data_IF_697899330535
#
_entry.id   IF_697899330535
#
_cell.length_a   1.000
_cell.length_b   1.000
_cell.length_c   1.000
_cell.angle_alpha   90.00
_cell.angle_beta   90.00
_cell.angle_gamma   90.00
#
_symmetry.space_group_name_H-M   'P 1'
#
loop_
_entity.id
_entity.type
_entity.pdbx_description
1 polymer ?
#
# COMPACT_ATOMS: atom_id res chain seq x y z
N UNK A 1 18.01 8.42 -69.49
CA UNK A 1 16.45 7.88 -68.57
C UNK A 1 16.60 6.40 -68.00
N UNK A 2 17.86 5.68 -68.14
CA UNK A 2 18.23 4.42 -67.61
C UNK A 2 18.75 4.67 -65.90
N UNK A 3 19.97 5.43 -66.16
CA UNK A 3 20.88 6.43 -64.90
C UNK A 3 19.96 7.05 -63.96
N UNK A 4 19.10 7.68 -64.03
CA UNK A 4 17.89 8.40 -63.00
C UNK A 4 17.19 7.71 -62.31
N UNK A 5 16.43 6.22 -63.07
CA UNK A 5 15.73 5.31 -62.46
C UNK A 5 16.55 4.44 -60.86
N UNK A 6 17.91 4.36 -61.63
CA UNK A 6 18.91 3.51 -61.02
C UNK A 6 19.02 4.19 -59.70
N UNK A 7 19.55 5.43 -59.15
CA UNK A 7 19.73 6.43 -58.64
C UNK A 7 18.56 6.89 -57.71
N UNK A 8 17.25 6.97 -57.94
CA UNK A 8 16.27 6.33 -57.11
C UNK A 8 15.98 5.10 -56.30
N UNK A 9 16.07 3.83 -57.19
CA UNK A 9 15.97 2.61 -56.40
C UNK A 9 16.68 2.75 -55.45
N UNK A 10 17.97 2.82 -55.32
CA UNK A 10 19.53 3.00 -54.56
C UNK A 10 19.34 4.09 -53.60
N UNK A 11 18.53 4.59 -53.54
CA UNK A 11 18.21 5.79 -52.44
C UNK A 11 17.16 5.18 -51.03
N UNK A 12 16.20 4.47 -52.22
CA UNK A 12 15.16 3.97 -51.42
C UNK A 12 15.92 2.70 -50.70
N UNK A 13 16.79 1.78 -51.02
CA UNK A 13 17.26 0.85 -50.56
C UNK A 13 18.10 1.11 -49.67
N UNK A 14 18.84 2.17 -49.39
CA UNK A 14 19.80 2.34 -48.67
C UNK A 14 19.10 2.43 -47.07
N UNK A 15 18.11 3.05 -46.52
CA UNK A 15 17.38 2.75 -45.73
C UNK A 15 17.15 1.49 -44.90
N UNK A 16 16.77 0.34 -45.78
CA UNK A 16 16.29 -1.13 -45.86
C UNK A 16 17.16 -1.75 -44.93
N UNK A 17 18.83 -1.32 -45.91
CA UNK A 17 20.10 -2.37 -45.15
C UNK A 17 19.98 -1.67 -43.79
N UNK A 18 20.16 -0.58 -43.60
CA UNK A 18 20.93 0.01 -42.33
C UNK A 18 19.89 -0.84 -40.77
N UNK A 19 18.63 -0.84 -40.94
CA UNK A 19 17.57 -1.44 -40.13
C UNK A 19 18.00 -2.89 -39.31
N UNK A 20 18.39 -3.99 -40.03
CA UNK A 20 18.93 -4.78 -39.78
C UNK A 20 20.21 -5.26 -38.90
N UNK A 21 21.05 -4.20 -39.46
CA UNK A 21 22.46 -3.87 -38.52
C UNK A 21 22.07 -3.46 -37.31
N UNK A 22 21.44 -2.18 -37.28
CA UNK A 22 21.01 -1.40 -35.96
C UNK A 22 20.33 -2.62 -35.00
N UNK A 23 19.54 -3.18 -35.64
CA UNK A 23 18.81 -4.45 -34.80
C UNK A 23 19.96 -5.53 -34.29
N UNK A 24 20.46 -5.94 -35.32
CA UNK A 24 21.72 -6.99 -34.83
C UNK A 24 22.96 -6.49 -33.87
N UNK A 25 22.56 -5.18 -33.59
CA UNK A 25 23.69 -4.34 -32.83
C UNK A 25 22.92 -4.66 -31.24
N UNK A 26 21.76 -4.59 -31.47
CA UNK A 26 21.05 -4.93 -29.86
C UNK A 26 20.83 -5.99 -29.10
N UNK A 27 20.76 -6.91 -30.20
CA UNK A 27 20.82 -8.35 -30.12
C UNK A 27 22.35 -8.81 -29.10
N UNK A 28 23.27 -7.73 -29.41
CA UNK A 28 24.59 -8.13 -28.65
C UNK A 28 25.19 -7.44 -27.85
N UNK A 29 23.87 -6.71 -27.08
CA UNK A 29 24.61 -5.92 -25.88
C UNK A 29 23.75 -7.60 -24.83
N UNK A 30 24.46 -8.04 -23.97
CA UNK A 30 24.05 -8.69 -23.29
C UNK A 30 23.12 -7.90 -22.37
N UNK A 31 22.08 -8.43 -22.02
CA UNK A 31 21.28 -7.55 -20.89
C UNK A 31 22.62 -7.79 -19.60
N UNK A 32 22.85 -7.04 -19.34
CA UNK A 32 23.52 -7.00 -17.70
C UNK A 32 22.17 -6.60 -17.09
N UNK A 33 21.68 -7.69 -16.83
CA UNK A 33 20.62 -7.75 -15.51
C UNK A 33 22.19 -7.05 -14.47
N UNK A 34 21.79 -5.99 -14.13
CA UNK A 34 22.75 -5.13 -13.14
C UNK A 34 22.15 -6.29 -12.03
N UNK A 35 23.20 -6.98 -11.49
CA UNK A 35 22.91 -7.86 -10.02
C UNK A 35 22.36 -7.04 -9.01
N UNK A 36 21.24 -7.62 -8.78
CA UNK A 36 20.78 -7.18 -7.26
C UNK A 36 21.47 -6.43 -6.16
N UNK A 37 21.30 -5.50 -6.10
CA UNK A 37 22.83 -5.02 -4.98
C UNK A 37 22.84 -5.75 -3.67
N UNK A 38 23.58 -6.07 -3.41
CA UNK A 38 23.97 -6.89 -2.22
C UNK A 38 23.05 -6.52 -0.61
N UNK A 39 22.14 -7.24 -0.14
CA UNK A 39 21.13 -6.87 0.59
C UNK A 39 21.38 -6.33 2.07
N UNK A 40 22.55 -5.20 1.71
CA UNK A 40 23.71 -4.24 2.73
C UNK A 40 23.11 -3.24 2.87
N UNK A 41 21.53 -2.86 2.43
CA UNK A 41 21.10 -1.81 2.53
C UNK A 41 20.94 -1.44 3.85
N UNK A 42 20.73 -0.24 4.32
CA UNK A 42 20.65 0.21 6.07
C UNK A 42 19.28 0.15 6.50
N UNK A 43 18.99 -0.68 7.69
CA UNK A 43 17.80 -1.74 7.80
C UNK A 43 17.68 -0.89 9.00
N UNK A 44 16.05 -0.62 9.05
CA UNK A 44 14.90 -0.62 10.18
C UNK A 44 14.08 -1.69 9.91
N UNK A 45 13.37 -1.64 11.37
CA UNK A 45 12.82 -2.98 12.28
C UNK A 45 11.21 -2.05 12.56
N UNK A 46 10.37 -2.16 12.16
CA UNK A 46 8.71 -2.01 12.67
C UNK A 46 8.33 -3.18 12.90
N UNK A 47 7.57 -3.27 14.18
CA UNK A 47 6.38 -4.42 15.00
C UNK A 47 5.37 -4.37 15.11
N UNK A 48 4.57 -4.81 14.24
CA UNK A 48 2.92 -4.76 14.23
C UNK A 48 2.16 -4.72 15.17
N UNK A 49 0.90 -4.36 16.02
CA UNK A 49 0.25 -4.74 16.93
C UNK A 49 -0.31 -5.85 17.03
N UNK A 50 -0.84 -6.12 18.14
CA UNK A 50 -1.91 -7.13 18.59
C UNK A 50 -3.26 -5.99 17.90
N UNK A 51 -4.11 -6.74 16.66
CA UNK A 51 -5.03 -6.23 16.07
C UNK A 51 -6.37 -6.43 16.85
N UNK A 52 -7.26 -5.92 17.19
CA UNK A 52 -8.42 -5.87 18.23
C UNK A 52 -9.75 -5.05 17.46
N UNK A 53 -10.88 -5.75 17.43
CA UNK A 53 -12.04 -5.02 16.63
C UNK A 53 -13.10 -4.85 18.55
N UNK A 54 -13.37 -3.82 18.68
CA UNK A 54 -14.36 -3.53 19.42
C UNK A 54 -15.75 -3.12 19.09
N UNK A 55 -17.01 -3.71 19.01
CA UNK A 55 -17.95 -3.70 18.59
C UNK A 55 -18.98 -3.53 19.90
N UNK A 56 -20.14 -3.39 19.91
CA UNK A 56 -21.18 -3.31 20.83
C UNK A 56 -21.39 -4.90 21.84
N UNK A 57 -20.58 -5.83 20.95
CA UNK A 57 -20.83 -7.21 21.66
C UNK A 57 -19.75 -8.10 21.82
N UNK A 58 -18.38 -6.96 21.61
CA UNK A 58 -17.11 -8.34 21.65
C UNK A 58 -15.86 -7.10 21.24
N UNK A 59 -15.04 -7.48 22.25
CA UNK A 59 -13.75 -7.18 22.73
C UNK A 59 -12.77 -8.48 21.89
N UNK A 60 -12.86 -8.72 20.28
CA UNK A 60 -12.20 -10.13 19.98
C UNK A 60 -10.56 -9.64 19.17
N UNK A 61 -9.39 -10.39 19.28
CA UNK A 61 -8.24 -9.84 18.60
C UNK A 61 -8.63 -10.69 17.52
N UNK A 62 -9.17 -10.14 16.41
CA UNK A 62 -9.51 -10.50 14.92
C UNK A 62 -8.52 -9.82 13.84
N UNK A 63 -7.58 -11.19 13.16
CA UNK A 63 -6.96 -11.00 12.29
C UNK A 63 -7.08 -11.48 11.45
N UNK A 64 -7.32 -11.22 10.15
CA UNK A 64 -7.40 -11.74 8.65
C UNK A 64 -8.63 -12.77 8.69
N UNK A 65 -10.27 -12.40 8.04
CA UNK A 65 -11.03 -13.45 7.58
C UNK A 65 -11.26 -12.86 6.21
N UNK A 66 -10.61 -13.39 4.96
CA UNK A 66 -11.35 -13.47 3.68
C UNK A 66 -13.38 -13.06 4.19
N UNK A 67 -14.08 -12.16 4.18
CA UNK A 67 -15.34 -12.53 4.78
C UNK A 67 -15.93 -11.70 5.84
N UNK A 68 -15.10 -11.28 6.77
CA UNK A 68 -15.51 -11.04 7.82
C UNK A 68 -15.16 -9.57 7.95
N UNK A 69 -16.05 -9.09 9.06
CA UNK A 69 -15.58 -7.74 9.46
C UNK A 69 -13.94 -7.84 10.36
N UNK A 70 -13.27 -6.49 9.82
CA UNK A 70 -12.18 -6.43 10.47
C UNK A 70 -10.82 -5.87 9.79
N UNK A 71 -9.58 -5.92 10.44
CA UNK A 71 -8.49 -5.27 10.04
C UNK A 71 -7.77 -5.89 9.06
N UNK A 72 -7.59 -5.41 7.98
CA UNK A 72 -7.12 -6.50 6.54
C UNK A 72 -5.89 -6.18 6.66
N UNK A 73 -5.16 -5.24 6.26
CA UNK A 73 -3.74 -4.81 6.81
C UNK A 73 -3.34 -3.93 7.06
N UNK A 74 -2.02 -3.24 7.29
CA UNK A 74 -1.42 -2.07 7.98
C UNK A 74 -0.40 -2.06 6.76
N UNK A 75 -0.58 -1.09 5.49
CA UNK A 75 0.31 -0.72 4.87
C UNK A 75 1.68 0.35 5.49
N UNK A 76 2.93 -0.38 4.67
CA UNK A 76 4.02 1.13 4.84
C UNK A 76 3.56 1.75 3.92
N UNK A 77 3.02 2.53 3.05
CA UNK A 77 3.14 2.91 1.92
C UNK A 77 3.93 4.43 1.58
N UNK A 78 5.05 4.11 0.30
CA UNK A 78 5.74 4.90 0.13
C UNK A 78 4.60 6.55 -0.33
N UNK A 79 5.65 7.28 0.65
CA UNK A 79 4.84 8.83 0.64
C UNK A 79 4.74 9.17 -0.99
N UNK A 80 3.46 9.96 -1.10
CA UNK A 80 3.13 10.71 -2.05
C UNK A 80 2.91 10.04 -3.26
N UNK A 81 3.15 8.65 -3.34
CA UNK A 81 3.19 7.55 -4.68
C UNK A 81 1.82 6.69 -4.74
N UNK A 82 0.49 6.89 -4.04
CA UNK A 82 -0.87 6.28 -4.29
C UNK A 82 -1.60 7.16 -3.82
N UNK A 83 -2.77 6.74 -3.93
CA UNK A 83 -4.16 7.33 -3.75
C UNK A 83 -5.03 6.50 -3.04
N UNK A 84 -5.14 7.70 -1.64
CA UNK A 84 -6.08 6.30 -0.60
C UNK A 84 -6.86 6.09 -0.86
N UNK A 85 -8.16 6.27 -1.81
CA UNK A 85 -9.19 6.08 -2.16
C UNK A 85 -8.96 4.75 -3.24
N UNK A 86 -8.03 3.64 -3.57
CA UNK A 86 -8.15 2.75 -4.22
C UNK A 86 -7.88 1.64 -3.39
N UNK A 87 -7.90 -0.03 -4.08
CA UNK A 87 -7.98 -0.47 -3.52
C UNK A 87 -6.03 -1.05 -3.19
N UNK A 88 -5.51 -0.97 -1.98
CA UNK A 88 -3.95 -1.00 -2.14
C UNK A 88 -3.71 -2.36 -2.35
N UNK A 89 -4.22 -2.88 -2.52
CA UNK A 89 -3.52 -4.94 -2.14
C UNK A 89 -3.10 -4.81 -3.05
N UNK A 90 -2.91 -4.52 -4.65
CA UNK A 90 -2.40 -5.20 -5.29
C UNK A 90 -1.42 -3.95 -5.91
N UNK A 91 -0.74 -3.35 -4.94
CA UNK A 91 0.14 -2.16 -5.08
C UNK A 91 1.42 -2.23 -4.64
N UNK A 92 1.84 -3.82 -4.48
CA UNK A 92 3.04 -3.70 -4.54
C UNK A 92 4.35 -3.12 -4.33
N UNK A 93 4.99 -2.31 -5.80
CA UNK A 93 5.43 -1.47 -5.97
C UNK A 93 6.16 -0.10 -5.08
N UNK A 94 4.74 0.08 -4.74
CA UNK A 94 4.49 1.35 -3.63
C UNK A 94 4.23 1.18 -2.13
N UNK A 95 4.48 0.04 -1.87
CA UNK A 95 4.94 -0.53 -0.28
C UNK A 95 6.14 -0.65 -0.16
N UNK A 96 6.74 0.18 0.88
CA UNK A 96 7.74 -0.12 1.70
C UNK A 96 7.39 -1.19 2.40
N UNK A 97 6.36 -1.64 3.03
CA UNK A 97 6.46 -3.31 3.00
C UNK A 97 4.73 -3.51 4.21
N UNK A 98 3.85 -4.24 4.40
CA UNK A 98 2.78 -4.55 4.76
C UNK A 98 3.31 -5.28 5.80
N UNK A 99 2.12 -5.51 6.80
CA UNK A 99 1.96 -5.61 8.72
C UNK A 99 0.29 -6.43 8.08
N UNK A 100 0.23 -7.96 8.28
CA UNK A 100 -0.84 -8.35 7.56
C UNK A 100 -1.81 -9.41 8.67
N UNK A 101 -0.50 -9.40 9.78
CA UNK A 101 -1.44 -10.16 11.19
C UNK A 101 -0.38 -9.47 12.82
N UNK A 102 -1.44 -10.03 13.72
CA UNK A 102 -0.66 -9.62 14.86
C UNK A 102 0.53 -9.84 15.14
N UNK A 103 1.42 -8.39 15.70
CA UNK A 103 2.98 -8.81 16.67
C UNK A 103 3.77 -9.17 15.45
N UNK A 104 3.63 -9.23 14.13
CA UNK A 104 4.50 -9.24 12.54
C UNK A 104 5.92 -8.25 12.96
N UNK A 105 6.90 -8.69 12.84
CA UNK A 105 8.41 -8.17 12.48
C UNK A 105 8.20 -8.04 11.51
N UNK A 106 8.58 -6.44 10.64
CA UNK A 106 9.06 -6.48 9.40
C UNK A 106 10.37 -5.61 9.15
N UNK A 107 11.25 -6.14 8.32
CA UNK A 107 12.33 -5.09 8.36
C UNK A 107 12.13 -4.32 6.86
N UNK A 108 12.20 -3.31 7.30
CA UNK A 108 11.79 -1.96 6.20
C UNK A 108 13.47 -1.25 5.50
N UNK A 109 13.55 -0.56 4.26
CA UNK A 109 14.71 0.29 3.74
C UNK A 109 14.97 1.33 4.86
N UNK A 110 15.36 1.63 5.43
CA UNK A 110 16.07 3.22 5.91
C UNK A 110 16.03 4.27 5.54
N UNK A 111 15.26 5.67 5.84
CA UNK A 111 15.05 6.61 5.15
C UNK A 111 14.45 6.58 3.91
N UNK A 112 13.34 5.79 3.85
CA UNK A 112 12.54 5.69 2.63
C UNK A 112 11.46 6.82 3.33
N UNK A 113 10.86 7.27 2.56
CA UNK A 113 9.35 8.22 3.28
C UNK A 113 8.02 7.77 3.54
N UNK A 114 7.46 7.30 4.46
CA UNK A 114 6.46 6.57 4.14
C UNK A 114 4.76 7.11 5.03
N UNK A 115 3.71 6.60 4.14
CA UNK A 115 2.60 6.94 4.88
C UNK A 115 1.89 5.19 5.72
N UNK A 116 1.74 5.35 7.01
CA UNK A 116 1.20 4.20 7.56
C UNK A 116 -0.33 4.35 6.98
N UNK A 117 -0.85 2.99 6.61
CA UNK A 117 -2.27 3.21 5.97
C UNK A 117 -2.94 1.77 6.51
N UNK A 118 -4.07 1.94 7.43
CA UNK A 118 -4.97 1.39 7.99
C UNK A 118 -5.86 0.61 7.10
N UNK A 119 -6.02 -0.74 6.09
CA UNK A 119 -7.16 -1.09 5.53
C UNK A 119 -8.12 -1.84 6.26
N UNK A 120 -9.30 -1.59 6.51
CA UNK A 120 -10.68 -2.18 6.88
C UNK A 120 -11.73 -2.68 5.85
N UNK A 121 -12.15 -3.59 6.34
CA UNK A 121 -13.53 -4.47 6.11
C UNK A 121 -14.38 -4.01 7.51
N UNK A 122 -15.20 -3.57 6.78
CA UNK A 122 -17.05 -3.27 7.61
C UNK A 122 -18.09 -3.64 7.19
N UNK A 123 -18.32 -5.14 7.82
CA UNK A 123 -19.81 -5.37 7.35
C UNK A 123 -20.41 -5.23 8.52
N UNK A 124 -21.84 -4.52 7.62
CA UNK A 124 -23.27 -4.47 8.49
C UNK A 124 -23.38 -5.86 8.60
N UNK A 125 -24.01 -5.82 10.30
CA UNK A 125 -24.62 -7.20 10.89
C UNK A 125 -25.49 -6.77 12.24
N UNK A 126 -26.40 -7.57 12.63
CA UNK A 126 -26.98 -7.05 13.74
C UNK A 126 -26.31 -7.29 15.28
N UNK A 127 -24.88 -7.55 14.93
CA UNK A 127 -24.04 -7.94 15.91
C UNK A 127 -23.09 -6.37 16.44
N UNK A 128 -22.56 -5.95 15.19
CA UNK A 128 -21.37 -5.32 15.09
C UNK A 128 -21.73 -3.99 14.63
N UNK A 129 -22.34 -3.75 13.57
CA UNK A 129 -22.28 -2.45 12.66
C UNK A 129 -23.80 -2.37 12.04
N UNK A 130 -24.56 -1.54 12.47
CA UNK A 130 -25.84 -1.15 12.20
C UNK A 130 -25.89 -0.83 10.89
N UNK A 131 -25.10 -0.18 9.99
CA UNK A 131 -25.31 0.59 8.95
C UNK A 131 -23.92 0.10 7.87
N UNK A 132 -23.75 -0.33 6.62
CA UNK A 132 -22.62 -0.04 6.07
C UNK A 132 -22.14 1.18 5.39
N UNK A 133 -21.68 1.93 6.46
CA UNK A 133 -21.50 3.35 6.67
C UNK A 133 -20.16 3.63 7.18
N UNK A 134 -19.51 4.38 6.62
CA UNK A 134 -17.85 5.03 7.10
C UNK A 134 -17.88 5.78 9.03
N UNK A 135 -19.18 6.40 8.49
CA UNK A 135 -19.74 7.07 9.99
C UNK A 135 -20.18 6.04 11.15
N UNK A 136 -19.96 5.28 11.21
CA UNK A 136 -19.99 3.54 11.93
C UNK A 136 -18.56 3.13 12.28
N UNK A 137 -17.79 3.64 12.09
CA UNK A 137 -16.44 2.65 11.67
C UNK A 137 -15.19 3.93 11.83
N UNK A 138 -14.53 3.42 13.49
CA UNK A 138 -13.55 4.11 13.48
C UNK A 138 -12.57 3.01 13.50
N UNK A 139 -11.12 3.54 13.38
CA UNK A 139 -9.42 3.08 13.28
C UNK A 139 -9.06 3.84 14.30
N UNK A 140 -8.42 3.43 15.30
CA UNK A 140 -7.90 4.01 16.19
C UNK A 140 -6.12 3.23 16.14
N UNK A 141 -5.30 4.05 16.54
CA UNK A 141 -3.77 3.90 16.34
C UNK A 141 -2.93 4.40 16.67
N UNK A 142 -1.54 3.71 17.50
CA UNK A 142 -0.79 4.74 18.35
C UNK A 142 0.46 3.55 18.32
N UNK A 143 1.31 4.60 18.01
CA UNK A 143 2.94 4.03 17.97
C UNK A 143 4.10 4.58 19.02
N UNK A 144 4.93 4.32 19.00
CA UNK A 144 6.33 4.27 19.78
C UNK A 144 7.46 3.88 19.11
N UNK A 145 8.28 4.34 19.83
CA UNK A 145 9.76 4.22 19.33
C UNK A 145 10.40 4.73 18.06
N UNK A 146 10.85 5.00 17.04
CA UNK A 146 11.52 6.18 16.06
C UNK A 146 10.77 7.49 16.18
N UNK A 147 9.33 7.08 16.45
CA UNK A 147 8.62 7.97 16.49
C UNK A 147 6.96 7.91 17.05
N UNK A 148 6.33 8.71 17.67
CA UNK A 148 5.11 8.76 18.67
C UNK A 148 3.91 9.19 17.88
N UNK A 149 2.43 8.55 17.78
CA UNK A 149 1.62 8.77 16.97
C UNK A 149 1.04 8.61 18.44
N UNK A 150 0.13 9.31 19.56
CA UNK A 150 -0.54 9.36 20.54
C UNK A 150 -1.54 8.63 19.70
N UNK A 151 -2.23 7.65 21.30
CA UNK A 151 -3.25 6.48 20.71
C UNK A 151 -4.35 7.61 20.39
N UNK A 152 -5.14 7.70 19.51
CA UNK A 152 -6.39 7.83 19.07
C UNK A 152 -6.55 8.27 17.94
N UNK A 153 -7.90 8.34 17.45
CA UNK A 153 -8.40 7.91 16.01
C UNK A 153 -7.78 9.21 14.59
N UNK A 154 -8.30 8.31 13.71
CA UNK A 154 -7.84 9.33 12.85
C UNK A 154 -9.32 10.26 12.27
N UNK A 155 -9.01 11.62 11.86
CA UNK A 155 -10.39 12.28 11.63
C UNK A 155 -11.21 12.34 10.29
N UNK A 156 -11.95 12.48 10.09
CA UNK A 156 -12.99 11.64 8.87
C UNK A 156 -12.20 12.32 7.68
N UNK A 157 -11.67 12.97 7.57
CA UNK A 157 -10.71 13.64 6.12
C UNK A 157 -9.40 12.45 6.05
N UNK A 158 -9.21 12.08 6.71
CA UNK A 158 -8.13 10.69 7.01
C UNK A 158 -8.67 9.70 6.05
N UNK A 159 -9.97 9.36 6.03
CA UNK A 159 -10.45 8.15 5.85
C UNK A 159 -11.63 8.21 4.68
N UNK A 160 -10.82 6.88 3.76
CA UNK A 160 -11.12 6.59 2.42
C UNK A 160 -11.97 5.20 2.24
N UNK A 161 -13.23 5.85 2.23
CA UNK A 161 -13.81 4.37 1.57
C UNK A 161 -13.77 4.23 0.08
N UNK A 162 -13.09 2.63 -0.14
CA UNK A 162 -12.65 2.92 -2.05
C UNK A 162 -13.31 1.63 -2.46
N UNK A 163 -14.20 0.95 -1.30
CA UNK A 163 -15.46 0.09 -2.00
C UNK A 163 -16.37 -0.12 -1.24
N UNK A 164 -17.83 -0.28 -1.84
CA UNK A 164 -18.75 -0.34 -0.85
C UNK A 164 -20.26 -1.01 -1.64
N UNK A 165 -20.66 -1.96 -1.07
CA UNK A 165 -21.89 -2.90 -1.55
C UNK A 165 -22.92 -2.34 -0.52
N UNK A 166 -23.96 -2.05 -1.07
CA UNK A 166 -25.21 -1.44 0.03
C UNK A 166 -24.62 -0.32 0.88
N UNK A 167 -23.55 0.51 0.46
CA UNK A 167 -23.05 1.74 1.37
C UNK A 167 -25.12 2.45 2.21
N UNK A 168 -24.59 2.55 3.63
CA UNK A 168 -26.08 2.90 4.40
C UNK A 168 -27.09 1.62 4.80
N UNK A 169 -26.63 0.52 4.45
CA UNK A 169 -27.99 -0.93 4.41
C UNK A 169 -27.26 -1.84 5.41
N UNK A 170 -28.16 -2.38 6.25
CA UNK A 170 -28.08 -3.14 7.34
C UNK A 170 -27.69 -4.18 6.52
N UNK A 171 -27.27 -4.50 6.04
CA UNK A 171 -26.62 -6.19 5.24
C UNK A 171 -25.63 -5.80 4.48
N UNK A 172 -25.40 -4.47 3.89
CA UNK A 172 -24.05 -4.17 3.11
C UNK A 172 -22.55 -4.32 3.62
N UNK A 173 -21.40 -3.85 3.08
CA UNK A 173 -20.06 -4.12 4.01
C UNK A 173 -19.76 -2.42 3.06
N UNK A 174 -18.54 -2.01 3.71
CA UNK A 174 -17.59 -1.36 2.71
C UNK A 174 -16.01 -1.70 3.21
N UNK A 175 -15.33 -1.21 2.65
CA UNK A 175 -13.73 -1.19 2.97
C UNK A 175 -13.13 0.02 2.18
N UNK A 176 -12.59 0.38 3.27
CA UNK A 176 -11.19 1.81 3.61
C UNK A 176 -10.27 2.21 4.19
N UNK A 177 -9.31 2.68 3.76
CA UNK A 177 -8.57 3.26 4.19
C UNK A 177 -8.23 4.35 4.97
N UNK A 178 -7.68 3.87 6.07
CA UNK A 178 -7.07 5.23 7.07
C UNK A 178 -5.45 5.62 7.21
N UNK A 179 -5.21 6.86 7.20
CA UNK A 179 -4.15 7.52 6.37
C UNK A 179 -4.01 7.69 8.03
N UNK A 180 -2.44 7.85 8.30
CA UNK A 180 -1.28 8.24 8.99
C UNK A 180 -0.31 8.74 8.31
N UNK A 181 -0.46 10.23 7.65
CA UNK A 181 0.92 10.96 7.03
C UNK A 181 1.56 12.02 7.37
N UNK A 182 1.71 11.85 8.81
CA UNK A 182 2.54 13.10 9.25
C UNK A 182 2.11 14.76 8.77
N UNK A 183 0.88 14.96 8.82
CA UNK A 183 0.08 15.99 8.16
C UNK A 183 0.83 16.48 6.71
N UNK A 184 0.90 15.27 6.02
CA UNK A 184 1.36 15.11 4.49
C UNK A 184 2.71 15.40 4.24
N UNK A 185 3.93 15.29 5.50
CA UNK A 185 4.96 14.66 5.53
C UNK A 185 5.67 13.39 4.92
N UNK A 186 4.52 12.72 5.89
CA UNK A 186 5.24 11.27 5.98
C UNK A 186 6.09 11.04 6.97
N UNK A 187 6.54 9.61 6.90
CA UNK A 187 7.43 9.45 8.36
C UNK A 187 8.80 8.82 7.79
N UNK A 188 9.47 8.84 8.53
CA UNK A 188 10.68 8.09 8.06
C UNK A 188 11.51 7.54 9.47
N UNK A 189 12.14 6.26 9.46
CA UNK A 189 12.83 5.44 9.86
C UNK A 189 14.58 5.35 9.30
N UNK A 190 15.16 5.85 10.48
CA UNK A 190 16.74 6.00 10.35
C UNK A 190 17.30 4.82 10.65
N UNK A 191 18.81 4.80 10.38
CA UNK A 191 19.27 2.90 10.17
C UNK A 191 19.41 2.85 11.37
N UNK A 192 18.93 1.66 11.93
CA UNK A 192 18.94 1.04 13.68
C UNK A 192 17.64 1.40 14.41
N UNK A 193 16.93 2.40 13.72
CA UNK A 193 15.45 2.36 14.86
C UNK A 193 14.39 1.42 14.40
N UNK A 194 13.43 1.26 15.52
CA UNK A 194 12.55 0.28 15.64
C UNK A 194 11.32 1.02 15.71
N UNK A 195 10.20 1.00 14.63
CA UNK A 195 8.99 1.25 15.16
C UNK A 195 8.33 0.48 15.52
N UNK A 196 7.48 0.68 16.74
CA UNK A 196 6.29 -0.07 17.32
C UNK A 196 5.05 0.60 17.05
N UNK A 197 4.03 -0.22 16.49
CA UNK A 197 2.76 0.04 16.55
C UNK A 197 2.16 -0.78 17.37
N UNK A 198 1.67 -0.24 18.83
CA UNK A 198 1.25 -0.60 19.92
C UNK A 198 0.36 -1.04 20.62
N UNK A 199 -1.00 0.06 19.82
CA UNK A 199 -2.27 -0.26 20.14
C UNK A 199 -2.93 -0.37 18.37
N UNK A 200 -4.05 -1.13 18.35
CA UNK A 200 -4.71 -0.73 17.06
C UNK A 200 -5.95 -1.39 17.04
N UNK A 201 -7.12 -0.34 17.13
CA UNK A 201 -8.41 -0.95 17.32
C UNK A 201 -9.22 -0.79 16.32
N UNK A 202 -9.79 -1.42 15.55
CA UNK A 202 -11.35 -1.35 14.97
C UNK A 202 -13.08 -1.11 15.13
N UNK A 203 -13.17 -0.22 15.67
CA UNK A 203 -14.27 0.23 16.29
C UNK A 203 -15.81 0.15 15.73
N UNK A 204 -16.70 -0.45 16.07
CA UNK A 204 -17.61 -0.68 14.86
C UNK A 204 -19.11 0.00 15.83
N UNK A 205 -19.97 0.62 15.89
CA UNK A 205 -21.05 0.89 16.25
C UNK A 205 -22.71 0.82 15.12
N UNK A 206 -23.62 1.54 16.14
CA UNK A 206 -25.05 1.81 15.41
C UNK A 206 -25.63 0.63 16.04
#
# INVERSE_FOLDING_TARGET
DRYWRLKKRLKQLLPLLLVPVLLSLLLFFPHSSSPLPPDNWPKAVVRGPTFTIASKRSTQPLAILKGLTGIENIYLMKHGTYHPGENLADNSLRWVGVISYSGQVLTVRANEVFDLVVAVRAKADKENLAYASKEYVRVWLGTSGAFTIPFGYAPDWKEYVFYSEGYGTADGYLRMNVVWDNEGEGYVLLPGQELWIDNLILELWG
#
